data_IF_249751844763
#
_entry.id   IF_249751844763
#
_cell.length_a   1.000
_cell.length_b   1.000
_cell.length_c   1.000
_cell.angle_alpha   90.00
_cell.angle_beta   90.00
_cell.angle_gamma   90.00
#
_symmetry.space_group_name_H-M   'P 1'
#
loop_
_entity.id
_entity.type
_entity.pdbx_description
1 polymer ?
#
# COMPACT_ATOMS: atom_id res chain seq x y z
N UNK A 1 4.45 -6.33 4.92
CA UNK A 1 4.89 -6.00 4.23
C UNK A 1 6.21 -4.85 3.88
N UNK A 2 6.37 -4.17 4.70
CA UNK A 2 8.42 -3.74 5.06
C UNK A 2 8.99 -4.98 5.16
N UNK A 3 8.86 -5.72 5.63
CA UNK A 3 9.76 -6.97 6.08
C UNK A 3 10.01 -8.00 4.96
N UNK A 4 8.72 -8.05 3.80
CA UNK A 4 8.27 -8.45 1.93
C UNK A 4 9.36 -7.54 1.42
N UNK A 5 9.39 -6.06 1.45
CA UNK A 5 10.46 -5.11 0.59
C UNK A 5 11.53 -5.33 1.00
N UNK A 6 12.04 -5.49 2.51
CA UNK A 6 13.40 -5.66 2.99
C UNK A 6 14.34 -7.27 2.58
N UNK A 7 13.58 -8.20 1.95
CA UNK A 7 13.42 -9.46 1.78
C UNK A 7 13.64 -9.37 0.19
N UNK A 8 13.10 -8.90 -0.53
CA UNK A 8 13.36 -8.72 -2.02
C UNK A 8 14.35 -7.83 -1.96
N UNK A 9 15.10 -6.82 -1.58
CA UNK A 9 16.55 -5.57 -1.60
C UNK A 9 17.43 -6.61 -1.10
N UNK A 10 17.15 -7.37 -0.32
CA UNK A 10 18.20 -8.41 -0.13
C UNK A 10 19.03 -9.65 -0.83
N UNK A 11 17.69 -9.97 -1.63
CA UNK A 11 17.45 -10.94 -2.49
C UNK A 11 18.47 -9.96 -3.73
N UNK A 12 17.94 -8.76 -3.89
CA UNK A 12 18.39 -8.02 -5.45
C UNK A 12 19.99 -7.81 -5.22
N UNK A 13 20.34 -7.39 -3.82
CA UNK A 13 21.96 -6.92 -3.32
C UNK A 13 22.90 -7.97 -3.56
N UNK A 14 21.98 -9.53 -2.70
CA UNK A 14 22.91 -10.67 -3.20
C UNK A 14 23.09 -11.64 -4.32
N UNK A 15 22.12 -11.10 -5.33
CA UNK A 15 22.36 -11.26 -6.84
C UNK A 15 23.56 -10.57 -7.50
N UNK A 16 23.56 -9.30 -7.04
CA UNK A 16 24.42 -8.55 -7.87
C UNK A 16 25.62 -8.42 -7.54
N UNK A 17 26.05 -8.86 -5.98
CA UNK A 17 27.64 -9.18 -5.20
C UNK A 17 27.71 -10.30 -5.87
N UNK A 18 26.85 -11.68 -5.88
CA UNK A 18 27.09 -12.84 -6.39
C UNK A 18 27.94 -12.59 -7.86
N UNK A 19 26.99 -11.94 -8.64
CA UNK A 19 27.36 -11.92 -10.33
C UNK A 19 29.14 -11.35 -10.51
N UNK A 20 28.87 -9.89 -9.54
CA UNK A 20 29.87 -9.02 -10.07
C UNK A 20 31.60 -9.98 -9.16
N UNK A 21 31.32 -10.40 -8.39
CA UNK A 21 32.40 -10.67 -7.22
C UNK A 21 32.98 -9.59 -6.76
N UNK A 22 33.43 -10.09 -5.15
CA UNK A 22 33.75 -9.15 -4.89
C UNK A 22 35.12 -8.46 -4.89
N UNK A 23 35.71 -8.76 -5.87
CA UNK A 23 36.77 -7.96 -6.56
C UNK A 23 36.80 -7.21 -7.23
N UNK A 24 35.12 -6.98 -7.77
CA UNK A 24 35.02 -6.08 -9.30
C UNK A 24 34.48 -5.44 -8.51
N UNK A 25 33.44 -4.97 -7.43
CA UNK A 25 32.42 -4.29 -7.73
C UNK A 25 33.38 -2.75 -6.75
N UNK A 26 34.22 -2.57 -6.37
CA UNK A 26 34.83 -1.25 -5.80
C UNK A 26 34.18 -0.13 -6.36
N UNK A 27 34.63 -0.01 -7.86
CA UNK A 27 34.17 1.23 -8.70
C UNK A 27 32.69 1.22 -9.39
N UNK A 28 31.66 0.49 -9.17
CA UNK A 28 30.16 0.07 -9.10
C UNK A 28 29.14 0.01 -7.67
N UNK A 29 30.20 -0.04 -6.54
CA UNK A 29 29.50 0.31 -5.52
C UNK A 29 28.35 1.34 -5.43
N UNK A 30 29.05 2.37 -5.63
CA UNK A 30 28.22 3.70 -5.45
C UNK A 30 26.91 3.10 -5.95
N UNK A 31 26.73 3.56 -7.65
CA UNK A 31 25.91 3.68 -8.14
C UNK A 31 24.82 2.03 -8.22
N UNK A 32 25.50 0.53 -7.84
CA UNK A 32 24.31 0.17 -7.33
C UNK A 32 23.90 -0.03 -6.29
N UNK A 33 24.62 0.90 -5.78
CA UNK A 33 23.71 1.15 -4.04
C UNK A 33 22.62 1.95 -4.49
N UNK A 34 23.27 3.70 -5.08
CA UNK A 34 22.19 4.33 -5.67
C UNK A 34 20.78 3.82 -6.30
N UNK A 35 21.00 2.70 -7.00
CA UNK A 35 19.51 1.46 -7.73
C UNK A 35 19.18 0.81 -6.65
N UNK A 36 19.57 0.43 -5.78
CA UNK A 36 19.15 -0.48 -4.72
C UNK A 36 17.93 0.62 -3.81
N UNK A 37 19.03 1.60 -3.40
CA UNK A 37 18.16 2.74 -2.67
C UNK A 37 17.18 3.51 -3.79
N UNK A 38 17.14 3.12 -4.90
CA UNK A 38 15.58 3.95 -5.39
C UNK A 38 14.85 2.76 -5.89
N UNK A 39 15.27 1.72 -5.62
CA UNK A 39 14.24 0.13 -6.08
C UNK A 39 13.09 0.58 -4.62
N UNK A 40 14.33 0.64 -3.84
CA UNK A 40 13.37 0.33 -2.18
C UNK A 40 12.65 1.07 -2.48
N UNK A 41 12.86 2.68 -2.46
CA UNK A 41 11.84 3.79 -1.89
C UNK A 41 10.87 3.47 -3.25
N UNK A 42 10.56 3.52 -4.64
CA UNK A 42 9.53 2.67 -5.14
C UNK A 42 8.66 1.56 -4.93
N UNK A 43 9.41 0.49 -4.49
CA UNK A 43 8.64 -0.73 -3.66
C UNK A 43 8.15 -0.35 -2.44
N UNK A 44 8.53 0.73 -1.45
CA UNK A 44 7.99 1.61 -0.31
C UNK A 44 6.74 2.27 -0.83
N UNK A 45 6.57 3.25 -1.63
CA UNK A 45 5.86 4.29 -1.93
C UNK A 45 4.54 3.57 -2.90
N UNK A 46 4.88 2.25 -3.63
CA UNK A 46 3.89 1.53 -4.50
C UNK A 46 3.36 0.44 -3.42
N UNK A 47 4.11 -0.32 -2.20
CA UNK A 47 3.46 -0.74 -1.43
C UNK A 47 2.47 -0.22 -0.33
N UNK A 48 3.27 0.66 -0.05
CA UNK A 48 2.73 1.36 1.03
C UNK A 48 1.45 2.62 1.01
N UNK A 49 2.09 3.25 -0.15
CA UNK A 49 1.75 4.55 -0.36
C UNK A 49 0.03 4.71 -1.74
N UNK A 50 -0.66 3.16 -1.55
CA UNK A 50 -1.61 3.14 -2.53
C UNK A 50 -1.83 3.04 -3.82
N UNK A 51 -0.83 4.22 -4.52
CA UNK A 51 -0.52 5.15 -5.49
C UNK A 51 -1.59 6.43 -5.60
N UNK A 52 -0.85 7.14 -6.34
CA UNK A 52 -1.24 8.65 -5.76
C UNK A 52 -0.31 9.72 -5.66
N UNK A 53 -0.33 10.43 -4.57
CA UNK A 53 0.13 11.83 -4.41
C UNK A 53 1.03 11.31 -3.89
N UNK A 54 1.60 10.80 -2.59
CA UNK A 54 2.57 10.21 -2.16
C UNK A 54 3.35 9.37 -2.83
N UNK A 55 3.41 8.75 -3.84
CA UNK A 55 4.01 8.08 -4.46
C UNK A 55 4.88 8.53 -6.03
N UNK A 56 4.44 9.91 -6.25
CA UNK A 56 4.58 11.13 -7.40
C UNK A 56 5.45 11.87 -5.82
N UNK A 57 5.37 12.24 -5.13
CA UNK A 57 6.62 12.55 -3.62
C UNK A 57 7.50 11.43 -3.55
N UNK A 58 7.55 10.59 -3.29
CA UNK A 58 8.30 9.08 -3.13
C UNK A 58 9.16 9.23 -4.57
N UNK A 59 8.43 9.71 -5.58
CA UNK A 59 8.78 8.69 -6.88
C UNK A 59 10.23 10.31 -7.40
N UNK A 60 9.57 11.31 -7.39
CA UNK A 60 10.48 12.79 -6.78
C UNK A 60 12.13 12.66 -6.73
N UNK A 61 12.20 11.86 -5.84
CA UNK A 61 13.66 11.63 -5.19
C UNK A 61 14.19 10.77 -6.01
N UNK A 62 13.26 9.46 -5.46
CA UNK A 62 13.57 7.82 -6.50
C UNK A 62 14.11 8.06 -7.89
N UNK A 63 13.01 8.79 -8.59
CA UNK A 63 13.50 8.76 -9.99
C UNK A 63 14.95 9.72 -9.97
N UNK A 64 15.54 10.88 -9.93
CA UNK A 64 16.59 11.54 -9.97
C UNK A 64 17.89 10.61 -9.30
N UNK A 65 17.53 9.75 -8.58
CA UNK A 65 18.23 9.17 -7.69
C UNK A 65 19.16 7.89 -8.69
N UNK A 66 17.97 7.35 -9.10
CA UNK A 66 17.62 6.08 -10.45
C UNK A 66 18.55 6.49 -11.63
N UNK A 67 18.09 8.27 -12.21
CA UNK A 67 19.08 8.56 -13.07
C UNK A 67 20.80 8.79 -13.06
N UNK A 68 20.77 9.29 -11.73
CA UNK A 68 21.88 9.22 -12.06
C UNK A 68 22.77 8.36 -11.75
N UNK A 69 22.29 7.12 -10.97
CA UNK A 69 22.85 5.62 -11.18
C UNK A 69 22.79 5.18 -12.74
N UNK A 70 21.97 5.50 -13.09
CA UNK A 70 21.76 5.16 -14.61
C UNK A 70 22.83 5.88 -15.43
N UNK A 71 23.03 7.12 -15.54
CA UNK A 71 24.12 8.01 -16.11
C UNK A 71 25.47 6.88 -15.73
N UNK A 72 25.57 6.70 -14.59
CA UNK A 72 27.37 6.76 -13.80
C UNK A 72 27.69 5.28 -14.32
N UNK A 73 26.76 4.37 -14.82
CA UNK A 73 27.02 2.65 -15.31
C UNK A 73 27.05 3.09 -16.60
N UNK A 74 26.66 3.58 -17.44
CA UNK A 74 26.83 4.06 -18.36
C UNK A 74 28.16 4.40 -18.89
N UNK A 75 28.89 5.72 -18.42
CA UNK A 75 29.91 6.23 -18.29
C UNK A 75 30.95 4.77 -18.09
N UNK A 76 30.39 4.00 -17.00
CA UNK A 76 31.44 3.51 -16.32
C UNK A 76 31.55 2.11 -17.79
N UNK A 77 30.45 1.75 -17.94
CA UNK A 77 30.06 0.44 -19.02
C UNK A 77 31.03 1.64 -20.28
N UNK A 78 30.95 1.96 -20.82
CA UNK A 78 31.82 3.21 -22.22
C UNK A 78 33.21 3.09 -21.79
N UNK A 79 33.66 3.24 -20.24
CA UNK A 79 35.11 3.16 -20.15
C UNK A 79 35.64 1.98 -19.91
N UNK A 80 35.23 1.02 -19.61
CA UNK A 80 35.55 -0.60 -19.98
C UNK A 80 35.45 -0.75 -20.99
N UNK A 81 34.55 -0.54 -22.20
CA UNK A 81 34.61 -1.03 -23.71
C UNK A 81 35.90 -0.49 -24.37
N UNK A 82 36.46 0.84 -23.90
CA UNK A 82 37.30 1.52 -24.63
C UNK A 82 38.45 0.53 -24.18
N UNK A 83 38.75 0.59 -22.75
CA UNK A 83 40.01 0.14 -22.49
C UNK A 83 40.39 -0.95 -22.97
N UNK A 84 39.61 -1.82 -23.63
CA UNK A 84 40.14 -3.14 -24.14
C UNK A 84 39.56 -4.30 -23.04
N UNK A 85 39.66 -4.21 -21.25
CA UNK A 85 39.61 -4.78 -20.15
C UNK A 85 38.38 -5.41 -19.79
N UNK A 86 37.35 -5.79 -20.78
CA UNK A 86 36.25 -6.18 -20.43
C UNK A 86 36.14 -7.19 -19.79
N UNK A 87 35.76 -6.94 -18.41
CA UNK A 87 35.57 -7.83 -17.64
C UNK A 87 33.59 -8.12 -17.64
N UNK A 88 33.51 -9.10 -18.25
CA UNK A 88 32.27 -9.75 -18.78
C UNK A 88 31.53 -9.79 -17.07
N UNK A 89 31.77 -10.26 -16.18
CA UNK A 89 30.99 -10.15 -15.19
C UNK A 89 30.41 -8.42 -15.17
N UNK A 90 31.36 -7.85 -14.94
CA UNK A 90 31.02 -6.14 -14.51
C UNK A 90 30.00 -5.79 -15.48
N UNK A 91 30.02 -5.82 -16.81
CA UNK A 91 28.94 -5.92 -17.58
C UNK A 91 27.75 -6.54 -17.77
N UNK A 92 27.73 -7.91 -17.21
CA UNK A 92 26.27 -8.25 -17.00
C UNK A 92 25.92 -8.07 -15.52
N UNK A 93 26.25 -7.65 -14.84
CA UNK A 93 25.87 -7.05 -13.26
C UNK A 93 25.62 -5.70 -13.57
N UNK A 94 25.93 -4.62 -14.11
CA UNK A 94 25.36 -3.52 -14.40
C UNK A 94 24.06 -3.69 -15.33
N UNK A 95 24.15 -4.36 -16.50
CA UNK A 95 22.80 -4.47 -16.89
C UNK A 95 21.86 -5.45 -16.29
N UNK A 96 22.05 -6.53 -14.97
CA UNK A 96 21.53 -6.75 -14.61
C UNK A 96 20.65 -6.14 -14.03
N UNK A 97 21.60 -5.16 -12.84
CA UNK A 97 20.51 -4.09 -12.38
C UNK A 97 20.14 -3.04 -13.01
N UNK A 98 20.17 -2.98 -14.08
CA UNK A 98 19.06 -1.81 -14.56
C UNK A 98 17.91 -2.65 -15.20
N UNK A 99 17.93 -3.87 -15.52
CA UNK A 99 16.64 -4.66 -15.91
C UNK A 99 16.23 -4.74 -14.51
N UNK A 100 16.48 -5.21 -13.45
CA UNK A 100 15.50 -5.24 -12.09
C UNK A 100 15.07 -3.90 -11.43
N UNK A 101 15.82 -2.63 -11.86
CA UNK A 101 15.57 -1.48 -11.30
C UNK A 101 14.11 -0.91 -11.96
N UNK A 102 13.72 -1.36 -13.81
CA UNK A 102 12.87 -1.37 -14.93
C UNK A 102 11.82 -1.94 -14.06
N UNK A 103 12.32 -3.68 -13.79
CA UNK A 103 11.00 -4.54 -13.11
C UNK A 103 10.73 -3.92 -12.30
N UNK A 104 11.18 -3.08 -11.04
CA UNK A 104 10.58 -2.68 -9.95
C UNK A 104 9.93 -1.41 -10.00
N UNK A 105 10.02 -1.10 -11.09
CA UNK A 105 8.63 0.05 -11.47
C UNK A 105 7.27 -0.18 -11.73
N UNK A 106 7.54 -1.59 -12.33
CA UNK A 106 6.40 -2.20 -13.47
C UNK A 106 5.60 -3.03 -12.30
N UNK A 107 6.46 -3.14 -10.96
CA UNK A 107 5.69 -3.91 -10.12
C UNK A 107 4.13 -3.39 -9.54
N UNK A 108 2.96 -4.51 -9.51
CA UNK A 108 1.65 -3.59 -9.44
C UNK A 108 1.62 -3.46 -7.79
N UNK A 109 0.95 -2.37 -7.33
CA UNK A 109 0.57 -2.38 -6.12
C UNK A 109 -0.58 -3.81 -5.92
N UNK A 110 -0.40 -4.30 -4.72
CA UNK A 110 -1.09 -4.96 -4.26
C UNK A 110 -2.57 -5.08 -4.03
N UNK A 111 -3.38 -6.00 -4.57
CA UNK A 111 -4.52 -5.89 -4.64
C UNK A 111 -5.33 -5.34 -3.66
N UNK A 112 -6.46 -4.90 -3.49
CA UNK A 112 -7.14 -4.57 -2.63
C UNK A 112 -7.94 -6.05 -1.67
N UNK A 113 -7.97 -6.65 -2.59
CA UNK A 113 -8.66 -8.41 -2.02
C UNK A 113 -7.07 -8.63 -0.55
N UNK A 114 -5.99 -8.65 -1.52
CA UNK A 114 -5.20 -9.30 -0.60
C UNK A 114 -4.33 -8.59 0.47
N UNK A 115 -4.93 -7.12 0.71
CA UNK A 115 -4.79 -6.05 1.90
C UNK A 115 -5.70 -6.29 2.64
N UNK A 116 -6.75 -6.53 2.05
CA UNK A 116 -8.06 -6.81 2.94
C UNK A 116 -7.58 -7.99 4.06
N UNK A 117 -7.32 -9.18 3.52
CA UNK A 117 -6.79 -10.70 4.01
C UNK A 117 -5.90 -10.57 4.91
N UNK A 118 -5.20 -9.50 5.14
CA UNK A 118 -3.97 -9.18 5.71
C UNK A 118 -4.27 -8.80 7.17
N UNK A 119 -5.59 -7.68 7.11
CA UNK A 119 -6.18 -6.80 8.37
C UNK A 119 -7.81 -7.46 8.59
N UNK A 120 -7.59 -8.69 8.15
CA UNK A 120 -9.38 -9.19 7.81
C UNK A 120 -10.01 -9.33 9.24
N UNK A 121 -8.79 -9.99 10.25
CA UNK A 121 -9.53 -10.61 11.70
C UNK A 121 -9.79 -8.77 12.21
N UNK A 122 -9.14 -7.34 11.87
CA UNK A 122 -9.05 -6.30 12.49
C UNK A 122 -10.02 -5.82 11.78
N UNK A 123 -10.22 -5.75 10.87
CA UNK A 123 -11.77 -5.09 10.49
C UNK A 123 -12.90 -6.18 10.59
N UNK A 124 -13.02 -7.40 10.79
CA UNK A 124 -14.24 -8.08 11.32
C UNK A 124 -14.32 -8.12 13.00
N UNK A 125 -13.87 -7.91 13.84
CA UNK A 125 -13.56 -7.35 14.97
C UNK A 125 -14.51 -5.94 15.10
N UNK A 126 -13.82 -4.98 14.53
CA UNK A 126 -14.53 -3.81 14.76
C UNK A 126 -15.84 -3.73 13.79
N UNK A 127 -16.24 -4.55 13.00
CA UNK A 127 -17.54 -4.32 11.94
C UNK A 127 -18.34 -5.28 12.92
N UNK A 128 -18.15 -5.98 13.22
CA UNK A 128 -19.20 -7.19 14.44
C UNK A 128 -19.19 -6.12 15.31
N UNK A 129 -18.60 -5.44 15.91
CA UNK A 129 -18.58 -4.35 17.24
C UNK A 129 -19.27 -3.53 16.83
N UNK A 130 -19.65 -2.70 15.69
CA UNK A 130 -20.47 -1.64 15.68
C UNK A 130 -21.84 -2.53 14.80
N UNK A 131 -21.91 -3.37 14.56
CA UNK A 131 -22.99 -4.35 13.58
C UNK A 131 -23.79 -4.58 15.59
N UNK A 132 -22.96 -5.12 16.42
CA UNK A 132 -23.69 -5.34 18.02
C UNK A 132 -24.07 -4.15 18.44
N UNK A 133 -23.52 -2.92 18.84
CA UNK A 133 -24.34 -1.86 19.07
C UNK A 133 -25.47 -1.24 18.47
N UNK A 134 -25.55 -1.12 17.05
CA UNK A 134 -26.70 -0.53 16.45
C UNK A 134 -27.89 -1.98 16.81
N UNK A 135 -27.96 -3.10 16.71
CA UNK A 135 -28.52 -4.49 17.04
C UNK A 135 -28.76 -4.09 19.01
N UNK A 136 -27.92 -3.36 19.64
CA UNK A 136 -28.39 -3.21 20.92
C UNK A 136 -28.95 -1.92 21.38
N UNK A 137 -29.03 -1.18 19.85
CA UNK A 137 -29.73 0.08 19.52
C UNK A 137 -29.19 1.46 20.47
N UNK A 138 -27.90 1.20 20.58
CA UNK A 138 -27.09 2.25 21.73
C UNK A 138 -26.53 3.31 20.59
N UNK A 139 -27.09 3.11 19.26
CA UNK A 139 -27.11 4.33 18.35
C UNK A 139 -27.88 4.48 17.55
N UNK A 140 -27.58 5.55 17.09
CA UNK A 140 -28.87 6.24 15.75
C UNK A 140 -29.37 5.46 15.16
N UNK A 141 -29.90 5.64 13.80
CA UNK A 141 -29.69 5.07 12.57
C UNK A 141 -28.81 4.81 12.05
N UNK A 142 -27.95 5.82 11.54
CA UNK A 142 -26.41 6.24 11.10
C UNK A 142 -25.34 6.86 12.14
N UNK A 143 -24.57 6.89 12.26
CA UNK A 143 -23.76 7.03 13.14
C UNK A 143 -22.39 6.91 12.24
N UNK A 144 -21.58 7.86 12.14
CA UNK A 144 -20.21 8.49 11.70
C UNK A 144 -19.33 8.61 12.55
N UNK A 145 -18.06 7.79 12.99
CA UNK A 145 -16.96 8.00 13.80
C UNK A 145 -15.72 8.43 13.16
N UNK A 146 -15.05 9.40 13.36
CA UNK A 146 -13.51 9.82 13.01
C UNK A 146 -12.89 9.74 13.95
N UNK A 147 -11.79 8.68 13.79
CA UNK A 147 -11.04 7.59 14.28
C UNK A 147 -10.07 8.57 15.28
N UNK A 148 -9.79 9.61 14.44
CA UNK A 148 -8.93 10.69 15.09
C UNK A 148 -9.06 11.88 16.20
N UNK A 149 -10.49 11.89 15.77
CA UNK A 149 -11.12 13.19 16.51
C UNK A 149 -12.29 12.90 17.30
N UNK A 150 -12.97 11.80 17.73
CA UNK A 150 -14.13 11.38 18.22
C UNK A 150 -13.32 9.98 19.56
N UNK A 151 -12.27 10.25 20.04
CA UNK A 151 -11.88 8.99 20.60
C UNK A 151 -12.09 8.89 21.89
N UNK A 152 -12.77 9.94 22.82
CA UNK A 152 -13.53 10.15 23.63
C UNK A 152 -15.15 9.37 23.55
N UNK A 153 -15.82 9.18 22.81
CA UNK A 153 -16.84 8.92 22.16
C UNK A 153 -16.61 7.55 22.25
N UNK A 154 -15.91 7.22 21.05
CA UNK A 154 -15.23 5.63 20.47
C UNK A 154 -15.30 4.76 22.20
N UNK A 155 -13.88 5.35 22.93
CA UNK A 155 -14.00 4.72 24.15
C UNK A 155 -14.76 4.68 25.23
N UNK A 156 -15.93 5.32 25.00
CA UNK A 156 -17.21 5.01 26.13
C UNK A 156 -18.01 4.08 25.46
N UNK A 157 -17.90 4.18 23.87
CA UNK A 157 -19.28 2.95 23.24
C UNK A 157 -18.62 1.72 22.84
N UNK A 158 -17.51 1.34 23.04
CA UNK A 158 -16.58 0.46 22.62
C UNK A 158 -15.36 0.01 23.37
N UNK A 159 -15.26 -1.12 23.25
CA UNK A 159 -14.13 -1.92 24.39
C UNK A 159 -12.60 -1.61 23.50
N UNK A 160 -11.78 -1.56 24.72
CA UNK A 160 -10.24 -1.23 24.59
C UNK A 160 -9.56 -1.98 23.20
N UNK A 161 -10.15 -3.41 23.75
CA UNK A 161 -9.78 -4.31 22.28
C UNK A 161 -10.33 -3.78 20.77
N UNK A 162 -11.46 -3.14 20.90
CA UNK A 162 -11.91 -2.69 19.47
C UNK A 162 -11.08 -1.01 18.89
N UNK A 163 -10.96 -0.24 20.33
CA UNK A 163 -10.28 0.62 19.91
C UNK A 163 -9.10 0.80 19.39
N UNK A 164 -8.01 -0.46 19.63
CA UNK A 164 -6.71 -1.15 19.57
C UNK A 164 -6.86 -1.33 18.27
N UNK A 165 -8.07 -1.97 17.42
CA UNK A 165 -7.99 -2.52 16.41
C UNK A 165 -8.51 -1.43 15.00
N UNK A 166 -9.18 -0.48 15.59
CA UNK A 166 -9.90 0.64 15.48
C UNK A 166 -8.01 1.76 14.72
N UNK A 167 -7.75 1.80 16.09
CA UNK A 167 -6.33 2.70 15.44
C UNK A 167 -5.68 1.63 14.93
N UNK A 168 -5.18 0.63 14.75
CA UNK A 168 -4.32 -0.68 13.99
C UNK A 168 -4.90 -0.58 12.61
N UNK A 169 -5.95 0.04 12.33
CA UNK A 169 -6.78 0.49 10.84
C UNK A 169 -6.13 1.86 10.56
N UNK A 170 -6.33 2.36 11.63
CA UNK A 170 -6.00 3.77 10.84
C UNK A 170 -4.27 4.05 10.60
N UNK A 171 -3.39 3.50 11.37
CA UNK A 171 -2.39 3.72 11.11
C UNK A 171 -1.63 2.88 10.19
N UNK A 172 -2.31 1.62 9.94
CA UNK A 172 -1.84 0.88 8.63
C UNK A 172 -2.28 0.68 7.19
N UNK A 173 -3.52 1.59 7.28
CA UNK A 173 -4.33 1.38 6.29
C UNK A 173 -5.15 2.77 5.67
N UNK A 174 -4.69 3.97 6.68
CA UNK A 174 -5.26 5.12 6.45
C UNK A 174 -6.58 5.00 6.19
N UNK A 175 -7.50 4.47 7.94
CA UNK A 175 -9.04 4.34 7.73
C UNK A 175 -8.86 5.45 8.56
N UNK A 176 -9.72 6.49 8.21
CA UNK A 176 -9.99 8.18 9.17
C UNK A 176 -11.00 7.79 9.67
N UNK A 177 -12.57 7.27 8.49
CA UNK A 177 -14.06 7.37 8.99
C UNK A 177 -14.16 5.66 9.16
N UNK A 178 -15.36 5.23 10.42
CA UNK A 178 -16.23 4.50 9.87
C UNK A 178 -17.30 4.82 9.65
N UNK A 179 -18.53 4.30 9.01
CA UNK A 179 -19.86 4.80 9.36
C UNK A 179 -20.82 3.58 9.14
N UNK A 180 -21.69 3.40 9.88
CA UNK A 180 -22.45 1.71 9.57
C UNK A 180 -23.92 2.13 10.15
N UNK A 181 -24.84 1.25 9.84
CA UNK A 181 -26.05 0.89 9.88
C UNK A 181 -26.14 -0.61 10.66
N UNK A 182 -27.38 -0.84 10.89
CA UNK A 182 -27.60 -2.22 11.52
C UNK A 182 -27.63 -3.22 10.59
N UNK A 183 -27.21 -3.24 9.33
CA UNK A 183 -26.71 -4.19 7.84
C UNK A 183 -25.04 -3.91 7.01
N UNK A 184 -24.82 -2.69 7.60
CA UNK A 184 -23.42 -2.91 7.13
C UNK A 184 -22.62 -2.04 7.70
N UNK A 185 -21.22 -1.61 7.67
CA UNK A 185 -20.17 -1.28 8.13
C UNK A 185 -19.38 -0.63 7.09
N UNK A 186 -19.34 0.89 6.89
CA UNK A 186 -17.90 1.53 6.20
C UNK A 186 -16.75 1.79 6.70
N UNK A 187 -15.52 1.48 5.51
CA UNK A 187 -14.47 2.16 6.28
C UNK A 187 -13.85 2.77 5.20
N UNK A 188 -13.58 4.51 5.62
CA UNK A 188 -13.09 4.84 4.29
C UNK A 188 -11.44 5.36 4.77
N UNK A 189 -11.33 5.20 3.48
CA UNK A 189 -9.46 5.64 3.37
C UNK A 189 -9.14 6.89 2.88
N UNK A 190 -8.57 7.63 3.32
CA UNK A 190 -8.01 8.95 3.27
C UNK A 190 -8.28 10.07 4.26
N UNK A 191 -7.37 11.15 3.74
CA UNK A 191 -7.52 12.28 4.44
C UNK A 191 -8.67 12.85 4.20
N UNK A 192 -9.44 13.52 5.15
CA UNK A 192 -10.84 13.96 5.19
C UNK A 192 -11.66 14.96 3.90
N UNK A 193 -10.79 15.41 2.72
CA UNK A 193 -11.04 16.17 1.91
C UNK A 193 -11.91 15.24 0.07
N UNK A 194 -10.82 14.55 0.28
CA UNK A 194 -11.12 14.07 -1.12
C UNK A 194 -10.93 12.19 -1.48
N UNK A 195 -11.06 11.40 -0.85
CA UNK A 195 -11.18 9.93 -0.76
C UNK A 195 -11.96 9.35 -0.77
N UNK A 196 -13.10 9.15 -1.24
CA UNK A 196 -14.29 8.31 -1.27
C UNK A 196 -13.86 6.83 -1.58
N UNK A 197 -12.63 6.53 -1.28
CA UNK A 197 -12.76 4.85 -1.56
C UNK A 197 -12.08 3.86 -0.03
N UNK A 198 -12.59 2.95 0.11
CA UNK A 198 -12.95 1.71 1.37
C UNK A 198 -13.32 0.28 1.39
N UNK A 199 -13.65 0.09 2.13
CA UNK A 199 -14.34 -1.52 2.41
C UNK A 199 -15.45 -1.38 3.21
N UNK A 200 -16.59 -1.94 2.30
CA UNK A 200 -17.74 -2.01 2.81
C UNK A 200 -18.05 -3.79 3.20
N UNK A 201 -18.46 -4.09 4.75
CA UNK A 201 -19.01 -5.01 5.25
C UNK A 201 -20.52 -5.47 5.51
N UNK A 202 -21.34 -6.42 4.96
CA UNK A 202 -22.57 -6.35 4.93
C UNK A 202 -22.44 -7.65 6.21
N UNK A 203 -23.56 -7.39 6.86
CA UNK A 203 -24.13 -8.40 8.07
C UNK A 203 -24.72 -9.85 7.85
N UNK A 204 -25.74 -9.90 6.05
CA UNK A 204 -25.86 -10.36 5.46
C UNK A 204 -26.53 -10.28 3.95
N UNK A 205 -25.83 -10.97 2.83
CA UNK A 205 -26.31 -10.82 1.41
C UNK A 205 -27.46 -11.39 1.52
N UNK A 206 -28.37 -12.05 1.84
CA UNK A 206 -29.29 -12.48 1.39
C UNK A 206 -30.76 -11.19 1.32
N UNK A 207 -30.73 -9.74 1.67
CA UNK A 207 -31.69 -8.91 1.74
C UNK A 207 -31.16 -7.90 1.14
N UNK A 208 -29.64 -7.59 0.65
CA UNK A 208 -29.47 -6.31 -0.33
C UNK A 208 -28.93 -6.79 -1.59
N UNK A 209 -29.62 -6.24 -2.57
CA UNK A 209 -29.50 -5.45 -3.50
C UNK A 209 -28.85 -4.52 -2.74
N UNK A 210 -27.26 -4.55 -2.94
CA UNK A 210 -26.73 -3.01 -1.96
C UNK A 210 -27.74 -1.99 -3.17
N UNK A 211 -28.82 -1.37 -2.28
CA UNK A 211 -29.65 -0.08 -2.00
C UNK A 211 -28.51 0.77 -2.40
N UNK A 212 -28.12 1.43 -3.67
CA UNK A 212 -27.12 2.02 -3.65
C UNK A 212 -27.14 3.70 -3.19
N UNK A 213 -28.71 3.45 -2.40
CA UNK A 213 -28.99 4.76 -2.04
C UNK A 213 -28.18 5.34 -0.82
N UNK A 214 -27.20 4.59 -0.26
CA UNK A 214 -26.65 5.46 1.22
C UNK A 214 -25.26 6.05 -0.09
N UNK A 215 -24.78 5.20 -0.94
CA UNK A 215 -23.55 5.43 -1.10
C UNK A 215 -23.87 6.87 -2.41
N UNK A 216 -25.05 7.00 -3.01
CA UNK A 216 -25.53 7.95 -3.74
C UNK A 216 -25.62 9.20 -2.90
N UNK A 217 -25.95 9.03 -1.88
CA UNK A 217 -26.01 10.32 -0.95
C UNK A 217 -24.80 10.71 -0.38
N UNK A 218 -23.95 9.94 -0.34
CA UNK A 218 -22.31 10.57 -0.09
C UNK A 218 -21.18 10.49 -0.99
N UNK A 219 -21.61 9.67 -1.65
CA UNK A 219 -20.59 9.27 -2.84
C UNK A 219 -21.19 8.87 -4.09
N UNK A 220 -21.48 10.40 -5.53
CA UNK A 220 -21.62 9.51 -6.12
C UNK A 220 -21.01 8.21 -7.49
N UNK A 221 -22.22 7.29 -6.95
CA UNK A 221 -22.06 6.29 -8.09
C UNK A 221 -20.68 5.40 -7.71
N UNK A 222 -20.41 4.75 -6.53
CA UNK A 222 -19.41 3.68 -6.13
C UNK A 222 -18.95 2.83 -6.82
N UNK A 223 -18.10 2.28 -7.69
CA UNK A 223 -18.05 1.17 -8.29
C UNK A 223 -17.72 -0.05 -7.20
N UNK A 224 -18.36 -0.73 -7.12
CA UNK A 224 -18.09 -2.39 -6.08
C UNK A 224 -17.26 -3.08 -6.43
N UNK A 225 -16.03 -3.59 -5.99
CA UNK A 225 -15.46 -4.74 -6.37
C UNK A 225 -15.34 -5.70 -5.21
N UNK A 226 -15.73 -6.84 -5.64
CA UNK A 226 -15.88 -8.17 -5.02
C UNK A 226 -14.43 -8.32 -4.21
N UNK A 227 -14.48 -8.39 -3.13
CA UNK A 227 -13.27 -9.24 -2.58
C UNK A 227 -13.66 -10.26 -2.16
N UNK A 228 -14.58 -10.38 -0.66
CA UNK A 228 -14.78 -12.00 -0.75
C UNK A 228 -15.97 -11.89 0.63
N UNK A 229 -16.82 -12.90 0.80
CA UNK A 229 -17.79 -13.24 1.31
C UNK A 229 -18.67 -11.82 2.56
N UNK A 230 -19.23 -11.23 2.00
CA UNK A 230 -20.04 -10.24 2.52
C UNK A 230 -18.67 -8.90 2.22
N UNK A 231 -17.82 -8.70 1.64
CA UNK A 231 -17.00 -7.79 1.92
C UNK A 231 -16.69 -7.19 0.37
N UNK A 232 -16.59 -5.78 -0.24
CA UNK A 232 -16.38 -5.65 -1.20
C UNK A 232 -15.24 -3.95 -0.51
N UNK A 233 -14.78 -4.11 -2.02
CA UNK A 233 -13.47 -2.57 -2.16
C UNK A 233 -15.21 -1.53 -2.74
N UNK A 234 -15.42 0.09 -2.29
CA UNK A 234 -15.75 0.51 -3.15
C UNK A 234 -14.87 1.60 -3.48
N UNK A 235 -14.64 2.12 -4.75
CA UNK A 235 -13.71 3.14 -5.29
C UNK A 235 -14.96 4.73 -5.42
N UNK A 236 -14.93 5.53 -5.01
CA UNK A 236 -15.65 6.45 -5.52
C UNK A 236 -15.41 7.63 -6.74
N UNK A 237 -16.06 7.37 -7.79
CA UNK A 237 -15.51 8.47 -8.66
C UNK A 237 -15.98 10.11 -8.08
N UNK A 238 -14.82 10.61 -8.54
CA UNK A 238 -14.99 12.30 -8.26
C UNK A 238 -15.63 12.98 -9.31
#
# INVERSE_FOLDING_TARGET
MILIVILSIFIIASINIIILGKENIRDIVIPLTLFIVSDFLFLCGNIICRGGVMLLFIGLFAIPLMLIAFIWICVHMIKLYYKKDLNKRKMIGCIFSIFISIGTIFIPSPSESFRFKLYEKDYSVVAKAILKVYDEKKLSSESVFYIQSDKNELEKIFSKEVIKKMKKLNRNLDVVKISGNRNLVYFFFGAELQSIDGIVIFKNLKHVKPKLDFINRSIQAPRLEYITNNVYYFKGEL
#
